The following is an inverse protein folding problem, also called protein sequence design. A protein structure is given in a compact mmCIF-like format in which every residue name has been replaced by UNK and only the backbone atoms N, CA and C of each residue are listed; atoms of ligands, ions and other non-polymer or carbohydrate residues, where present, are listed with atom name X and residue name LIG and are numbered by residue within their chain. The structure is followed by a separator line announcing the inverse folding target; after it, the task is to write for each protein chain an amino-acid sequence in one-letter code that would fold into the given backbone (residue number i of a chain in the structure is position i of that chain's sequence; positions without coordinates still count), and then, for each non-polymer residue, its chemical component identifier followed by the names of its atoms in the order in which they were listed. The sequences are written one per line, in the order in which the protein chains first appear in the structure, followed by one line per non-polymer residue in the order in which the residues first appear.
data_IF_038353376348
#
_entry.id   IF_038353376348
#
_cell.length_a   1.000
_cell.length_b   1.000
_cell.length_c   1.000
_cell.angle_alpha   90.00
_cell.angle_beta   90.00
_cell.angle_gamma   90.00
#
_symmetry.space_group_name_H-M   'P 1'
#
loop_
_entity.id
_entity.type
_entity.pdbx_description
1 polymer ?
#
# COMPACT_ATOMS: atom_id res chain seq x y z
N UNK A 1 -23.12 32.01 11.21
CA UNK A 1 -22.66 30.85 10.12
C UNK A 1 -21.71 29.87 10.23
N UNK A 2 -21.28 29.64 10.99
CA UNK A 2 -19.64 28.89 11.34
C UNK A 2 -20.78 27.55 12.31
N UNK A 3 -21.32 27.86 13.13
CA UNK A 3 -22.16 26.84 13.69
C UNK A 3 -23.56 26.02 13.19
N UNK A 4 -23.85 26.04 12.08
CA UNK A 4 -25.02 26.38 10.97
C UNK A 4 -23.56 25.02 10.14
N UNK A 5 -22.65 25.44 9.81
CA UNK A 5 -21.71 24.29 9.30
C UNK A 5 -20.66 23.44 9.73
N UNK A 6 -20.82 23.67 10.95
CA UNK A 6 -20.21 22.77 11.95
C UNK A 6 -21.83 21.45 11.81
N UNK A 7 -22.47 21.78 12.33
CA UNK A 7 -23.97 20.79 13.03
C UNK A 7 -24.13 19.99 11.26
N UNK A 8 -24.14 20.56 9.98
CA UNK A 8 -24.37 20.09 8.97
C UNK A 8 -22.91 18.88 8.95
N UNK A 9 -21.92 19.50 8.71
CA UNK A 9 -20.69 18.63 9.29
C UNK A 9 -20.53 17.62 10.03
N UNK A 10 -20.83 17.59 11.54
CA UNK A 10 -20.92 16.56 12.22
C UNK A 10 -22.16 15.46 11.96
N UNK A 11 -23.58 15.95 11.21
CA UNK A 11 -24.06 14.84 10.92
C UNK A 11 -23.68 14.57 9.77
N UNK A 12 -23.30 14.64 8.93
CA UNK A 12 -22.96 14.08 7.88
C UNK A 12 -21.92 12.76 8.17
N UNK A 13 -21.42 13.47 9.25
CA UNK A 13 -19.98 12.42 9.43
C UNK A 13 -21.06 11.20 10.90
N UNK A 14 -21.89 11.33 11.14
CA UNK A 14 -22.65 10.44 11.87
C UNK A 14 -23.07 9.62 11.17
N UNK A 15 -23.88 10.22 10.25
CA UNK A 15 -25.02 9.50 9.19
C UNK A 15 -24.22 7.96 8.72
N UNK A 16 -23.24 7.85 8.14
CA UNK A 16 -22.73 6.69 7.77
C UNK A 16 -22.63 5.51 9.16
N UNK A 17 -22.16 6.18 10.40
CA UNK A 17 -22.04 5.51 11.54
C UNK A 17 -23.40 4.90 12.10
N UNK A 18 -24.74 5.70 11.99
CA UNK A 18 -25.72 5.76 12.56
C UNK A 18 -26.78 4.54 11.51
N UNK A 19 -26.16 4.38 10.15
CA UNK A 19 -26.40 2.92 10.01
C UNK A 19 -26.24 1.81 10.31
N UNK A 20 -25.81 1.33 11.18
CA UNK A 20 -25.75 0.40 11.89
C UNK A 20 -25.98 0.29 13.38
N UNK A 21 -27.13 1.21 13.59
CA UNK A 21 -28.10 1.50 14.67
C UNK A 21 -28.79 -0.08 14.50
N UNK A 22 -29.53 -0.39 15.73
CA UNK A 22 -30.28 -1.61 16.29
C UNK A 22 -31.80 -0.91 15.18
N UNK A 23 -31.94 -2.19 14.64
CA UNK A 23 -33.92 -2.15 13.62
C UNK A 23 -34.41 -2.74 13.90
N UNK A 24 -35.75 -2.24 14.29
CA UNK A 24 -37.08 -3.39 14.68
C UNK A 24 -37.09 -4.11 13.44
N UNK A 25 -37.38 -5.28 14.00
CA UNK A 25 -37.81 -6.62 12.92
C UNK A 25 -39.53 -6.41 12.34
N UNK A 26 -39.67 -6.82 10.97
CA UNK A 26 -40.64 -6.04 10.28
C UNK A 26 -42.36 -7.02 11.09
N UNK A 27 -41.90 -8.03 11.98
CA UNK A 27 -43.58 -8.56 12.10
C UNK A 27 -43.36 -8.90 13.59
N UNK A 28 -42.27 -8.15 15.15
CA UNK A 28 -42.06 -8.35 16.41
C UNK A 28 -42.20 -7.02 16.68
N UNK A 29 -41.77 -6.82 18.43
CA UNK A 29 -41.72 -5.88 18.96
C UNK A 29 -40.32 -5.86 19.06
N UNK A 30 -38.91 -6.84 19.00
CA UNK A 30 -37.74 -7.14 19.37
C UNK A 30 -36.81 -6.05 18.49
N UNK A 31 -35.78 -5.82 18.85
CA UNK A 31 -35.07 -5.09 18.14
C UNK A 31 -33.96 -6.24 17.47
N UNK A 32 -33.47 -5.67 16.47
CA UNK A 32 -32.39 -6.49 15.84
C UNK A 32 -31.44 -5.97 15.77
N UNK A 33 -30.17 -6.49 16.31
CA UNK A 33 -28.59 -6.41 16.40
C UNK A 33 -27.95 -6.74 15.34
N UNK A 34 -28.47 -7.80 14.73
CA UNK A 34 -27.40 -8.13 14.21
C UNK A 34 -26.21 -7.42 13.08
N UNK A 35 -26.77 -6.02 12.08
CA UNK A 35 -25.70 -5.20 12.06
C UNK A 35 -25.17 -4.22 12.75
N UNK A 36 -25.32 -4.24 14.34
CA UNK A 36 -24.78 -3.48 14.75
C UNK A 36 -23.24 -4.41 15.30
N UNK A 37 -23.49 -5.38 15.76
CA UNK A 37 -22.37 -6.72 15.75
C UNK A 37 -21.89 -6.34 14.65
N UNK A 38 -22.10 -6.79 13.61
CA UNK A 38 -21.65 -6.86 12.38
C UNK A 38 -20.42 -5.42 12.24
N UNK A 39 -21.21 -4.47 12.65
CA UNK A 39 -20.25 -3.01 12.50
C UNK A 39 -19.30 -3.07 13.76
N UNK A 40 -19.78 -3.47 14.81
CA UNK A 40 -18.73 -3.97 16.15
C UNK A 40 -17.73 -5.15 16.09
N UNK A 41 -17.76 -5.66 14.97
CA UNK A 41 -16.68 -6.87 14.62
C UNK A 41 -15.90 -6.27 13.36
N UNK A 42 -16.62 -6.01 12.53
CA UNK A 42 -15.44 -4.96 11.65
C UNK A 42 -14.86 -4.20 12.17
N UNK A 43 -15.27 -3.43 13.18
CA UNK A 43 -14.61 -2.26 13.98
C UNK A 43 -13.07 -2.66 14.52
N UNK A 44 -13.70 -3.98 15.26
CA UNK A 44 -12.68 -4.54 15.74
C UNK A 44 -11.74 -4.80 15.13
N UNK A 45 -11.89 -5.90 14.25
CA UNK A 45 -10.97 -6.59 13.21
C UNK A 45 -10.12 -5.67 12.41
N UNK A 46 -10.47 -4.13 11.94
CA UNK A 46 -10.13 -3.28 11.65
C UNK A 46 -8.62 -2.30 12.51
N UNK A 47 -9.21 -2.31 13.53
CA UNK A 47 -7.63 -2.19 14.74
C UNK A 47 -7.10 -3.00 14.56
N UNK A 48 -7.73 -5.00 14.60
CA UNK A 48 -6.58 -5.49 14.96
C UNK A 48 -5.38 -5.71 13.04
N UNK A 49 -6.29 -5.42 11.98
CA UNK A 49 -5.30 -5.28 11.04
C UNK A 49 -4.10 -3.99 11.15
N UNK A 50 -3.88 -2.95 11.52
CA UNK A 50 -3.33 -2.11 12.20
C UNK A 50 -1.89 -2.86 12.42
N UNK A 51 -1.69 -4.22 13.00
CA UNK A 51 -0.69 -4.62 13.60
C UNK A 51 0.33 -5.09 12.66
N UNK A 52 -0.61 -5.41 10.99
CA UNK A 52 0.53 -5.92 10.35
C UNK A 52 1.79 -4.49 9.92
N UNK A 53 1.50 -3.39 10.18
CA UNK A 53 2.71 -2.36 10.12
C UNK A 53 3.77 -2.27 11.14
N UNK A 54 3.01 -2.61 12.74
CA UNK A 54 3.71 -2.74 14.20
C UNK A 54 4.04 -4.17 13.62
N UNK A 55 3.82 -5.34 12.96
CA UNK A 55 4.98 -6.34 13.18
C UNK A 55 6.32 -6.43 12.06
N UNK A 56 6.24 -5.57 10.93
CA UNK A 56 7.10 -5.11 10.25
C UNK A 56 8.48 -4.39 11.01
N UNK A 57 7.29 -3.57 11.90
CA UNK A 57 8.77 -2.50 12.59
C UNK A 57 9.39 -3.23 13.89
N UNK A 58 8.46 -4.41 15.12
CA UNK A 58 9.08 -5.17 15.97
C UNK A 58 10.13 -6.04 15.41
N UNK A 59 9.76 -6.90 13.87
CA UNK A 59 10.69 -7.49 13.37
C UNK A 59 12.39 -7.19 13.23
N UNK A 60 12.03 -6.05 12.78
CA UNK A 60 13.50 -5.44 12.36
C UNK A 60 13.75 -4.73 13.85
N UNK A 61 13.09 -4.36 14.51
CA UNK A 61 13.99 -4.06 15.74
C UNK A 61 14.39 -5.01 16.50
N UNK A 62 13.54 -6.21 17.25
CA UNK A 62 14.23 -7.03 17.70
C UNK A 62 14.43 -8.43 16.60
N UNK A 63 14.29 -8.68 15.74
CA UNK A 63 15.19 -9.54 14.70
C UNK A 63 16.05 -9.13 14.36
N UNK A 64 16.91 -7.58 14.09
CA UNK A 64 17.39 -6.90 12.53
C UNK A 64 17.14 -7.44 11.64
N UNK A 65 15.38 -7.78 11.14
CA UNK A 65 15.23 -8.61 9.86
C UNK A 65 15.42 -6.94 9.20
N UNK A 66 16.00 -7.34 7.87
CA UNK A 66 15.74 -6.37 6.52
C UNK A 66 14.50 -7.03 5.89
N UNK A 67 14.75 -5.86 4.86
CA UNK A 67 13.34 -6.27 3.52
C UNK A 67 13.98 -7.52 2.61
N UNK A 68 15.20 -7.32 2.73
CA UNK A 68 16.34 -8.17 2.18
C UNK A 68 16.29 -9.88 2.28
N UNK A 69 16.50 -10.22 3.66
CA UNK A 69 16.74 -11.56 4.22
C UNK A 69 16.28 -11.48 5.60
N UNK A 70 15.39 -12.87 5.51
CA UNK A 70 14.44 -13.33 6.97
C UNK A 70 16.02 -13.87 7.65
N UNK A 71 16.81 -14.39 7.42
CA UNK A 71 18.30 -15.05 7.65
C UNK A 71 19.15 -14.24 7.91
N UNK A 72 19.69 -13.61 9.10
CA UNK A 72 20.92 -12.91 9.31
C UNK A 72 22.26 -14.13 8.98
N UNK A 73 23.00 -13.25 7.77
CA UNK A 73 24.56 -14.00 6.85
C UNK A 73 25.13 -14.69 8.20
N UNK A 74 25.95 -15.40 8.07
CA UNK A 74 27.52 -15.84 8.99
C UNK A 74 28.01 -14.04 9.02
N UNK A 75 28.64 -13.49 10.48
CA UNK A 75 29.27 -12.19 9.91
C UNK A 75 30.34 -11.79 9.42
N UNK A 76 29.81 -11.32 8.20
CA UNK A 76 30.59 -10.88 7.16
C UNK A 76 30.32 -10.90 5.98
N UNK A 77 28.63 -11.25 4.96
CA UNK A 77 28.26 -11.14 3.97
C UNK A 77 26.59 -10.13 4.11
N UNK A 78 27.22 -9.27 4.18
CA UNK A 78 26.65 -7.26 3.60
C UNK A 78 25.47 -8.42 2.03
N UNK A 79 24.09 -7.88 1.95
CA UNK A 79 23.22 -7.87 1.11
C UNK A 79 23.84 -7.53 -0.05
N UNK A 80 24.53 -8.39 -1.09
CA UNK A 80 24.71 -7.89 -2.25
C UNK A 80 23.92 -6.82 -2.78
N UNK A 81 24.51 -5.89 -3.40
CA UNK A 81 23.39 -4.69 -4.37
C UNK A 81 22.69 -5.60 -5.73
N UNK A 82 23.34 -6.54 -5.90
CA UNK A 82 22.62 -7.40 -6.83
C UNK A 82 21.66 -8.27 -6.44
N UNK A 83 21.61 -8.65 -5.17
CA UNK A 83 19.89 -9.16 -4.92
C UNK A 83 18.99 -8.44 -3.95
N UNK A 84 19.71 -6.84 -3.81
CA UNK A 84 18.75 -5.95 -3.91
C UNK A 84 17.98 -5.32 -5.36
N UNK A 85 18.56 -5.25 -5.98
CA UNK A 85 18.35 -4.96 -7.19
C UNK A 85 17.41 -6.15 -7.70
N UNK A 86 17.64 -7.38 -7.15
CA UNK A 86 16.51 -8.40 -7.76
C UNK A 86 15.51 -8.49 -7.05
N UNK A 87 15.56 -7.75 -6.01
CA UNK A 87 14.17 -7.81 -5.30
C UNK A 87 12.91 -6.82 -5.40
N UNK A 88 13.81 -5.34 -5.81
CA UNK A 88 13.37 -4.55 -6.39
C UNK A 88 12.48 -4.92 -7.95
N UNK A 89 12.99 -6.15 -8.68
CA UNK A 89 12.86 -5.95 -10.10
C UNK A 89 11.56 -7.49 -9.57
N UNK A 90 11.58 -8.03 -9.03
CA UNK A 90 10.28 -8.75 -8.72
C UNK A 90 9.37 -8.10 -8.37
N UNK A 91 9.31 -7.29 -7.09
CA UNK A 91 8.58 -6.51 -6.42
C UNK A 91 7.95 -5.28 -7.34
N UNK A 92 8.47 -4.69 -7.91
CA UNK A 92 8.60 -3.84 -9.29
C UNK A 92 7.27 -4.68 -10.24
N UNK A 93 7.92 -5.68 -10.56
CA UNK A 93 7.01 -6.87 -11.51
C UNK A 93 6.12 -7.43 -11.12
N UNK A 94 5.62 -7.76 -10.07
CA UNK A 94 4.57 -8.30 -9.21
C UNK A 94 3.21 -7.27 -8.85
N UNK A 95 3.36 -5.85 -8.59
CA UNK A 95 2.83 -4.92 -8.29
C UNK A 95 2.64 -4.42 -9.83
N UNK A 96 3.45 -4.83 -10.07
CA UNK A 96 2.64 -4.08 -12.05
C UNK A 96 1.78 -5.15 -13.12
N UNK A 97 1.52 -6.81 -12.60
CA UNK A 97 1.27 -7.70 -12.79
C UNK A 97 -0.42 -7.26 -12.05
N UNK A 98 0.09 -7.53 -10.86
CA UNK A 98 -1.24 -7.16 -10.00
C UNK A 98 -2.16 -6.12 -11.03
N UNK A 99 -2.26 -4.97 -10.78
CA UNK A 99 -2.39 -3.72 -11.24
C UNK A 99 -2.78 -3.77 -12.88
N UNK A 100 -1.97 -4.15 -13.68
CA UNK A 100 -2.35 -4.34 -14.56
C UNK A 100 -3.49 -5.15 -15.31
N UNK A 101 -3.36 -6.38 -14.11
CA UNK A 101 -4.76 -7.41 -14.42
C UNK A 101 -6.24 -6.98 -14.01
N UNK A 102 -5.75 -6.08 -12.99
CA UNK A 102 -7.19 -5.49 -12.29
C UNK A 102 -7.98 -4.09 -13.23
N UNK A 103 -6.75 -3.22 -13.81
CA UNK A 103 -7.02 -2.58 -14.60
C UNK A 103 -7.58 -3.40 -15.91
N UNK A 104 -7.35 -4.42 -16.54
CA UNK A 104 -7.67 -5.28 -17.53
C UNK A 104 -8.87 -5.74 -17.28
N UNK A 105 -9.35 -6.34 -15.71
CA UNK A 105 -10.50 -6.97 -15.58
C UNK A 105 -11.57 -5.69 -15.59
N UNK A 106 -11.41 -4.52 -14.86
CA UNK A 106 -11.95 -2.93 -15.35
C UNK A 106 -12.42 -2.48 -16.83
N UNK A 107 -11.58 -3.13 -17.40
CA UNK A 107 -11.73 -2.71 -18.73
C UNK A 107 -12.54 -3.31 -19.75
N UNK A 108 -12.07 -4.84 -19.32
CA UNK A 108 -13.30 -5.93 -20.00
C UNK A 108 -14.62 -5.33 -18.99
N UNK A 109 -14.72 -5.07 -17.63
CA UNK A 109 -16.22 -4.95 -17.16
C UNK A 109 -16.84 -3.73 -18.17
N UNK A 110 -16.34 -2.49 -18.89
CA UNK A 110 -16.72 -1.14 -19.34
C UNK A 110 -16.72 -1.76 -21.11
N UNK A 111 -15.94 -2.71 -21.62
CA UNK A 111 -16.44 -3.34 -22.55
C UNK A 111 -17.62 -4.45 -22.70
N UNK A 112 -18.00 -5.22 -21.53
CA UNK A 112 -19.04 -6.44 -21.38
C UNK A 112 -20.50 -6.05 -21.81
N UNK A 113 -21.28 -6.29 -22.43
CA UNK A 113 -22.70 -6.16 -22.49
C UNK A 113 -23.33 -5.80 -21.12
N UNK A 114 -24.22 -4.86 -20.82
CA UNK A 114 -24.92 -5.07 -19.90
C UNK A 114 -25.70 -5.99 -19.62
N UNK A 115 -26.11 -6.88 -20.45
CA UNK A 115 -27.04 -8.06 -20.43
C UNK A 115 -26.51 -9.23 -19.53
N UNK A 116 -25.27 -9.23 -19.31
CA UNK A 116 -24.57 -11.09 -18.84
C UNK A 116 -23.47 -10.24 -18.05
N UNK A 117 -24.95 -10.65 -16.80
CA UNK A 117 -25.10 -10.77 -15.12
C UNK A 117 -23.56 -11.47 -14.77
N UNK A 118 -23.86 -12.68 -15.65
CA UNK A 118 -22.56 -13.82 -14.70
C UNK A 118 -20.91 -13.56 -15.34
N UNK A 119 -20.65 -12.45 -16.82
CA UNK A 119 -19.43 -12.01 -17.01
C UNK A 119 -19.05 -10.85 -16.03
N UNK A 120 -20.09 -9.86 -15.41
CA UNK A 120 -19.67 -9.31 -14.45
C UNK A 120 -19.15 -9.72 -13.06
N UNK A 121 -19.67 -11.02 -12.74
CA UNK A 121 -19.68 -11.33 -11.19
C UNK A 121 -18.43 -12.24 -11.78
N UNK A 122 -17.54 -12.96 -12.57
CA UNK A 122 -16.82 -13.30 -12.99
C UNK A 122 -15.56 -12.32 -13.47
N UNK A 123 -15.68 -11.01 -13.68
CA UNK A 123 -14.67 -10.40 -13.96
C UNK A 123 -14.23 -9.60 -12.71
N UNK A 124 -15.39 -9.48 -11.28
CA UNK A 124 -14.96 -8.68 -10.37
C UNK A 124 -14.29 -9.96 -9.26
N UNK A 125 -14.28 -11.35 -9.71
CA UNK A 125 -13.70 -11.93 -9.25
C UNK A 125 -12.45 -12.35 -9.40
N UNK A 126 -11.78 -11.46 -10.64
CA UNK A 126 -10.36 -11.24 -11.21
C UNK A 126 -9.96 -10.49 -9.91
N UNK A 127 -10.40 -9.26 -9.71
CA UNK A 127 -9.34 -8.83 -9.09
C UNK A 127 -9.38 -8.95 -7.72
N UNK A 128 -10.09 -10.56 -7.32
CA UNK A 128 -9.61 -11.54 -6.76
C UNK A 128 -7.99 -11.50 -6.69
N UNK A 129 -7.83 -11.89 -7.63
CA UNK A 129 -5.88 -12.03 -7.68
C UNK A 129 -4.86 -11.29 -7.86
N UNK A 130 -5.97 -9.71 -7.72
CA UNK A 130 -4.64 -8.70 -7.54
C UNK A 130 -4.56 -8.10 -6.47
N UNK A 131 -4.67 -8.70 -5.10
CA UNK A 131 -4.76 -8.43 -3.75
C UNK A 131 -3.32 -8.49 -3.41
N UNK A 132 -2.14 -9.26 -4.40
CA UNK A 132 -0.99 -9.27 -4.49
C UNK A 132 -0.26 -7.97 -4.82
N UNK A 133 -0.82 -6.87 -5.07
CA UNK A 133 -0.29 -5.53 -5.50
C UNK A 133 0.22 -4.91 -4.35
N UNK A 134 -0.60 -4.88 -3.35
CA UNK A 134 -0.65 -4.08 -2.09
C UNK A 134 0.41 -4.16 -1.37
N UNK A 135 0.54 -5.64 -1.05
CA UNK A 135 2.35 -5.59 -0.16
C UNK A 135 2.79 -5.64 -1.05
N UNK A 136 3.23 -5.65 -2.18
CA UNK A 136 4.36 -5.89 -3.30
C UNK A 136 4.76 -4.19 -3.79
N UNK A 137 4.06 -3.33 -3.13
CA UNK A 137 3.88 -1.83 -3.10
C UNK A 137 4.56 -1.19 -1.95
N UNK A 138 4.16 -2.35 -0.40
CA UNK A 138 4.62 -2.10 0.64
C UNK A 138 6.03 -2.33 0.82
N UNK A 139 6.53 -3.81 0.51
CA UNK A 139 7.78 -4.04 -0.07
C UNK A 139 8.80 -3.44 -1.17
N UNK A 140 8.33 -3.16 -2.13
CA UNK A 140 8.58 -2.14 -2.82
C UNK A 140 9.16 -0.74 -2.51
N UNK A 141 8.49 -0.16 -1.84
CA UNK A 141 9.02 1.45 -1.15
C UNK A 141 10.00 0.99 0.04
N UNK A 142 9.61 -0.22 0.82
CA UNK A 142 10.66 -0.21 1.82
C UNK A 142 12.07 -0.82 1.03
N UNK A 143 12.18 -1.80 -0.21
CA UNK A 143 13.80 -2.09 -0.87
C UNK A 143 13.87 -0.51 -1.54
N UNK A 144 13.42 0.16 -2.15
CA UNK A 144 13.58 1.48 -2.51
C UNK A 144 14.82 2.14 -1.22
N UNK A 145 13.59 2.50 -0.06
CA UNK A 145 14.44 3.00 0.94
C UNK A 145 15.62 2.80 1.32
N UNK A 146 15.67 1.11 1.65
CA UNK A 146 17.15 0.53 1.89
C UNK A 146 18.23 0.50 0.53
N UNK A 147 17.70 0.69 -0.60
CA UNK A 147 18.78 0.89 -1.64
C UNK A 147 19.22 2.55 -1.71
N UNK A 148 18.05 3.24 -0.66
CA UNK A 148 19.07 4.28 -0.70
C UNK A 148 20.14 4.80 0.48
N UNK A 149 20.27 3.87 1.48
CA UNK A 149 20.79 3.37 2.14
C UNK A 149 20.01 4.26 3.56
N UNK A 150 18.71 4.29 3.32
CA UNK A 150 18.08 5.39 4.77
C UNK A 150 17.08 4.15 5.44
N UNK A 151 17.24 2.68 5.77
CA UNK A 151 16.98 1.80 6.25
C UNK A 151 15.70 1.82 7.39
N UNK A 152 16.69 2.54 8.51
CA UNK A 152 16.42 2.77 9.74
C UNK A 152 15.17 4.07 9.62
N UNK A 153 14.90 4.02 8.55
CA UNK A 153 13.76 5.32 8.36
C UNK A 153 12.37 4.66 7.68
N UNK A 154 12.54 3.06 8.03
CA UNK A 154 11.35 2.64 7.61
C UNK A 154 9.69 2.83 8.17
N UNK A 155 10.21 3.34 9.35
CA UNK A 155 8.97 3.79 10.24
C UNK A 155 8.05 4.98 9.40
N UNK A 156 9.36 5.81 9.56
CA UNK A 156 8.59 6.51 8.73
C UNK A 156 7.90 6.64 7.47
N UNK A 157 8.53 6.01 6.40
CA UNK A 157 7.53 5.34 5.04
C UNK A 157 6.83 4.88 5.21
N UNK A 158 6.36 3.74 6.38
CA UNK A 158 5.24 3.18 6.65
C UNK A 158 3.95 4.29 7.06
N UNK A 159 4.48 5.22 7.98
CA UNK A 159 3.74 6.54 8.50
C UNK A 159 2.94 6.93 7.51
N UNK A 160 4.17 7.40 6.28
CA UNK A 160 3.86 8.26 4.98
C UNK A 160 2.70 7.54 3.82
N UNK A 161 3.09 6.10 3.68
CA UNK A 161 2.04 5.24 3.15
C UNK A 161 0.80 5.08 3.48
N UNK A 162 0.59 4.97 4.99
CA UNK A 162 -0.73 5.34 5.73
C UNK A 162 -1.48 6.51 5.44
N UNK A 163 -0.91 7.68 5.56
CA UNK A 163 -1.29 9.12 5.26
C UNK A 163 -1.95 9.00 3.45
N UNK A 164 -0.93 8.87 2.50
CA UNK A 164 -1.57 8.80 1.31
C UNK A 164 -2.66 7.78 1.00
N UNK A 165 -2.56 6.60 1.16
CA UNK A 165 -3.78 5.75 1.89
C UNK A 165 -5.20 6.44 2.43
N UNK A 166 -5.05 6.73 3.31
CA UNK A 166 -6.16 7.91 3.88
C UNK A 166 -6.78 8.95 3.05
N UNK A 167 -5.55 10.03 2.50
CA UNK A 167 -5.71 11.02 1.27
C UNK A 167 -6.68 10.23 0.51
N UNK A 168 -6.21 9.16 -0.25
CA UNK A 168 -6.42 8.64 -1.61
C UNK A 168 -8.27 8.09 -1.24
N UNK A 169 -7.96 7.21 0.11
CA UNK A 169 -9.68 6.70 0.57
C UNK A 169 -10.82 7.79 0.44
N UNK A 170 -10.42 9.24 1.44
CA UNK A 170 -10.87 10.11 1.62
C UNK A 170 -11.59 10.48 0.24
N UNK A 171 -11.13 10.72 -0.78
CA UNK A 171 -11.35 11.78 -2.41
C UNK A 171 -11.65 10.80 -3.34
N UNK A 172 -11.33 9.57 -3.30
CA UNK A 172 -11.52 8.42 -4.17
C UNK A 172 -13.65 8.46 -3.98
N UNK A 173 -14.29 8.00 -2.98
CA UNK A 173 -15.39 8.15 -3.36
C UNK A 173 -16.06 9.07 -4.11
N UNK A 174 -15.76 10.45 -3.98
CA UNK A 174 -15.72 12.01 -4.38
C UNK A 174 -15.69 11.90 -5.79
N UNK A 175 -14.72 11.35 -6.12
CA UNK A 175 -14.16 11.52 -7.62
C UNK A 175 -14.71 10.61 -8.76
N UNK A 176 -15.47 8.87 -7.99
CA UNK A 176 -16.61 8.12 -8.56
C UNK A 176 -17.78 8.23 -8.65
N UNK A 177 -18.29 8.84 -7.75
CA UNK A 177 -19.78 9.84 -7.24
C UNK A 177 -19.94 10.34 -8.13
N UNK A 178 -19.06 11.81 -8.57
CA UNK A 178 -19.07 13.04 -9.42
C UNK A 178 -19.45 12.16 -11.13
N UNK A 179 -17.94 11.29 -11.01
CA UNK A 179 -18.19 10.44 -12.39
C UNK A 179 -19.02 9.48 -13.03
N UNK A 180 -19.86 9.20 -11.78
CA UNK A 180 -21.24 8.86 -11.91
C UNK A 180 -22.52 9.35 -12.26
N UNK A 181 -22.29 10.38 -11.37
CA UNK A 181 -23.39 11.12 -11.34
C UNK A 181 -23.82 12.08 -13.15
N UNK A 182 -22.65 12.28 -13.58
CA UNK A 182 -22.31 12.70 -14.53
C UNK A 182 -22.77 11.91 -15.82
N UNK A 183 -22.46 10.97 -15.71
CA UNK A 183 -22.41 9.84 -16.63
C UNK A 183 -23.53 8.89 -16.72
N UNK A 184 -24.49 8.65 -15.93
CA UNK A 184 -25.05 7.76 -15.54
C UNK A 184 -26.22 7.43 -16.93
N UNK A 185 -26.68 8.88 -17.30
CA UNK A 185 -27.94 8.91 -18.08
C UNK A 185 -27.56 8.32 -18.93
N UNK A 186 -26.23 8.52 -20.07
CA UNK A 186 -25.72 8.28 -21.39
C UNK A 186 -24.48 6.69 -21.47
N UNK A 187 -23.67 6.50 -20.50
CA UNK A 187 -23.22 5.35 -20.02
C UNK A 187 -22.31 4.87 -18.82
N UNK A 188 -23.06 4.41 -17.78
CA UNK A 188 -22.75 4.53 -16.26
C UNK A 188 -21.44 3.97 -16.42
N UNK A 189 -20.86 3.06 -17.10
CA UNK A 189 -19.40 1.97 -17.13
C UNK A 189 -18.35 3.21 -17.42
N UNK A 190 -18.59 4.73 -17.25
CA UNK A 190 -17.48 5.13 -17.29
C UNK A 190 -16.89 5.34 -15.66
N UNK A 191 -16.93 4.92 -14.73
CA UNK A 191 -16.43 4.48 -13.64
C UNK A 191 -15.13 3.65 -13.46
N UNK A 192 -15.84 2.51 -14.45
CA UNK A 192 -14.59 1.63 -14.71
C UNK A 192 -13.41 1.74 -15.91
N UNK A 193 -13.81 2.34 -16.96
CA UNK A 193 -12.98 3.76 -17.82
C UNK A 193 -12.27 4.49 -16.97
N UNK A 194 -12.35 5.08 -15.96
CA UNK A 194 -11.94 6.31 -14.94
C UNK A 194 -10.91 4.82 -14.14
N UNK A 195 -11.10 3.94 -13.74
CA UNK A 195 -10.17 2.77 -12.97
C UNK A 195 -9.17 2.22 -13.56
N UNK A 196 -9.23 2.04 -14.75
CA UNK A 196 -8.70 1.47 -15.64
C UNK A 196 -7.60 2.53 -15.91
N UNK A 197 -8.45 3.46 -16.05
CA UNK A 197 -6.82 4.88 -16.73
C UNK A 197 -5.82 5.06 -15.32
N UNK A 198 -6.25 5.57 -14.36
CA UNK A 198 -5.84 5.56 -13.36
C UNK A 198 -4.61 4.65 -12.77
N UNK A 199 -4.91 3.30 -12.85
CA UNK A 199 -4.57 2.09 -12.75
C UNK A 199 -3.41 1.41 -14.01
N UNK A 200 -3.60 2.16 -14.94
CA UNK A 200 -2.53 2.34 -16.56
C UNK A 200 -1.68 3.21 -15.90
N UNK A 201 -2.36 4.39 -15.56
CA UNK A 201 -1.14 5.41 -14.95
C UNK A 201 0.03 4.85 -13.56
N UNK A 202 -0.66 4.43 -12.80
CA UNK A 202 -0.01 3.83 -12.21
C UNK A 202 1.16 2.80 -12.46
N UNK A 203 1.01 1.98 -13.10
CA UNK A 203 1.24 1.12 -13.84
C UNK A 203 2.72 1.42 -14.73
N UNK A 204 2.56 2.45 -15.69
CA UNK A 204 3.25 3.35 -16.17
C UNK A 204 4.59 4.19 -15.03
N UNK A 205 4.07 4.77 -14.37
CA UNK A 205 4.82 5.36 -13.24
C UNK A 205 5.83 4.10 -12.22
N UNK A 206 5.30 3.04 -12.10
CA UNK A 206 6.17 1.99 -11.82
C UNK A 206 7.11 1.31 -12.51
N UNK A 207 6.43 1.58 -13.82
CA UNK A 207 7.50 1.32 -15.32
C UNK A 207 8.69 2.12 -14.79
N UNK A 208 8.69 3.43 -14.36
CA UNK A 208 10.07 4.56 -14.38
C UNK A 208 10.56 4.21 -13.39
N UNK A 209 10.54 3.23 -12.25
CA UNK A 209 11.21 2.70 -11.29
C UNK A 209 12.34 1.88 -11.95
N UNK A 210 13.56 2.44 -12.08
CA UNK A 210 14.89 1.94 -12.17
C UNK A 210 15.40 1.16 -10.92
N UNK A 211 15.82 -0.14 -11.42
CA UNK A 211 16.01 -0.89 -10.30
C UNK A 211 17.27 -1.98 -10.79
N UNK A 212 18.72 -0.73 -11.26
CA UNK A 212 19.90 -1.14 -11.62
C UNK A 212 20.39 -1.30 -10.39
N UNK A 213 21.92 -2.40 -10.51
CA UNK A 213 22.58 -2.36 -9.45
C UNK A 213 23.74 -1.39 -8.72
N UNK A 214 24.40 -0.74 -10.13
CA UNK A 214 24.70 0.41 -9.94
C UNK A 214 23.92 2.13 -9.49
N UNK A 215 22.71 1.79 -9.19
CA UNK A 215 21.95 2.90 -8.34
C UNK A 215 21.79 2.62 -7.00
N UNK A 216 21.99 1.25 -6.64
CA UNK A 216 22.09 1.26 -4.89
C UNK A 216 23.46 1.68 -4.11
N UNK A 217 23.03 2.56 -3.36
CA UNK A 217 24.13 2.94 -2.25
C UNK A 217 24.74 1.92 -1.73
N UNK A 218 26.22 1.67 -2.20
CA UNK A 218 27.20 1.22 -2.08
C UNK A 218 27.78 1.39 -0.36
N UNK A 219 27.09 1.85 0.77
CA UNK A 219 27.42 2.05 1.88
C UNK A 219 28.78 1.40 2.65
N UNK A 220 28.79 -0.25 1.71
CA UNK A 220 29.97 -0.59 1.42
C UNK A 220 31.46 0.22 1.41
N UNK A 221 31.62 1.32 0.45
CA UNK A 221 32.55 2.10 -0.11
C UNK A 221 33.18 3.00 0.88
N UNK A 222 31.96 3.63 1.48
CA UNK A 222 32.31 4.78 2.16
C UNK A 222 32.35 3.88 3.92
N UNK A 223 32.41 3.19 4.04
CA UNK A 223 32.41 2.43 5.52
C UNK A 223 33.74 1.78 5.42
N UNK A 224 34.27 1.07 4.12
CA UNK A 224 35.71 0.68 3.74
C UNK A 224 37.19 1.73 3.75
N UNK A 225 36.53 2.75 3.17
CA UNK A 225 37.11 3.76 3.07
C UNK A 225 37.01 5.20 4.61
N UNK A 226 36.38 4.80 5.30
CA UNK A 226 36.62 5.14 6.23
C UNK A 226 37.21 4.27 7.71
N UNK A 227 36.88 3.22 7.08
CA UNK A 227 38.19 1.90 8.51
C UNK A 227 39.36 2.48 7.67
N UNK A 228 39.46 2.39 6.08
CA UNK A 228 41.01 2.37 5.41
C UNK A 228 41.75 3.46 5.86
N UNK A 229 40.84 4.83 5.99
CA UNK A 229 41.52 5.96 6.67
C UNK A 229 41.60 5.96 8.13
N UNK A 230 40.83 5.19 9.13
CA UNK A 230 41.35 5.11 10.59
C UNK A 230 42.74 4.18 10.81
N UNK A 231 42.73 2.96 9.71
CA UNK A 231 43.57 2.42 10.01
C UNK A 231 45.47 3.16 9.40
N UNK A 232 45.35 4.15 8.75
CA UNK A 232 46.14 4.71 8.60
C UNK A 232 46.59 5.71 9.33
N UNK A 233 45.89 6.30 10.24
CA UNK A 233 46.45 7.21 11.10
C UNK A 233 47.30 6.68 12.36
N UNK A 234 46.29 5.46 12.70
CA UNK A 234 46.61 4.40 13.91
C UNK A 234 48.21 3.90 13.70
N UNK A 235 48.62 3.61 12.40
CA UNK A 235 49.97 3.46 12.01
C UNK A 235 51.25 4.44 12.36
N UNK A 236 50.76 5.84 12.13
CA UNK A 236 51.68 6.74 12.22
C UNK A 236 51.84 7.57 13.72
N UNK A 237 50.91 7.26 14.18
CA UNK A 237 51.41 7.58 15.76
C UNK A 237 52.46 6.92 17.00
N UNK A 238 52.93 5.65 16.78
CA UNK A 238 53.75 4.64 17.40
C UNK A 238 55.02 4.19 17.26
N UNK A 239 55.56 5.35 16.44
CA UNK A 239 56.85 5.25 16.65
C UNK A 239 57.69 6.51 16.17
N UNK A 240 58.02 7.43 17.25
CA UNK A 240 59.40 8.40 17.57
C UNK A 240 59.38 9.04 18.62
N UNK A 241 60.27 9.07 19.27
CA UNK A 241 60.83 9.57 20.57
C UNK A 241 60.08 9.07 22.22
#
# INVERSE_FOLDING_TARGET
MARKYAQQFLSALIIPIAMFKPRPKPLGSRMNYNLTLLGAGMFLYLISTGVYTSKYMYAQHVYSWTTAQPKPPPAGTSPSPENIAAEMKFDKQLARASLAVDGLADALVALTPTSSQPTFIALSCLSSFTSGGNPALHSLGAVCLHACGFSSEVGALFGGMAVLSAIAHTISPSIYAMTYASTVAYFPKMIFVLATGLLSSAVLLLGGIKSRPEDVVTLETSRTTLIADEDDDDATIGVDA
#
